data_IF_525692058757
#
_entry.id   IF_525692058757
#
_cell.length_a   1.000
_cell.length_b   1.000
_cell.length_c   1.000
_cell.angle_alpha   90.00
_cell.angle_beta   90.00
_cell.angle_gamma   90.00
#
_symmetry.space_group_name_H-M   'P 1'
#
loop_
_entity.id
_entity.type
_entity.pdbx_description
1 polymer ?
#
# COMPACT_ATOMS: atom_id res chain seq x y z
N UNK A 1 -9.99 6.80 12.42
CA UNK A 1 -10.18 7.66 13.02
C UNK A 1 -9.96 9.29 12.18
N UNK A 2 -9.91 10.36 12.35
CA UNK A 2 -9.83 11.34 10.79
C UNK A 2 -8.85 11.13 10.30
N UNK A 3 -7.37 11.17 11.27
CA UNK A 3 -6.15 10.92 10.79
C UNK A 3 -5.65 10.11 11.27
N UNK A 4 -4.16 9.02 10.42
CA UNK A 4 -3.89 8.26 11.10
C UNK A 4 -2.26 8.22 10.56
N UNK A 5 -1.20 8.47 11.49
CA UNK A 5 0.10 8.48 11.06
C UNK A 5 0.74 7.59 12.18
N UNK A 6 1.54 6.28 11.65
CA UNK A 6 1.89 5.17 12.41
C UNK A 6 3.48 5.38 11.48
N UNK A 7 4.75 5.37 12.23
CA UNK A 7 5.84 5.59 12.70
C UNK A 7 6.68 4.26 13.45
N UNK A 8 6.95 3.39 12.67
CA UNK A 8 7.34 1.77 13.49
C UNK A 8 8.89 1.20 13.29
N UNK A 9 9.16 0.12 13.67
CA UNK A 9 9.88 -0.41 12.88
C UNK A 9 8.98 -1.47 12.11
N UNK A 10 7.93 -2.17 12.84
CA UNK A 10 7.39 -3.13 11.81
C UNK A 10 5.59 -2.75 12.29
N UNK A 11 4.66 -2.84 11.47
CA UNK A 11 3.07 -2.27 11.61
C UNK A 11 2.44 -3.64 10.80
N UNK A 12 1.57 -4.05 11.90
CA UNK A 12 1.28 -5.11 11.19
C UNK A 12 -0.30 -4.74 11.57
N UNK A 13 -0.79 -4.94 10.28
CA UNK A 13 -2.51 -5.13 10.02
C UNK A 13 -3.31 -6.43 9.86
N UNK A 14 -2.24 -7.44 9.74
CA UNK A 14 -2.83 -8.69 9.22
C UNK A 14 -4.33 -9.53 9.80
N UNK A 15 -4.97 -9.61 9.15
CA UNK A 15 -6.25 -10.29 9.06
C UNK A 15 -7.03 -9.07 10.06
N UNK A 16 -6.27 -7.72 10.41
CA UNK A 16 -7.40 -7.14 10.94
C UNK A 16 -7.63 -5.83 9.41
N UNK A 17 -8.16 -4.49 10.48
CA UNK A 17 -8.77 -3.10 9.24
C UNK A 17 -8.00 -1.82 10.03
N UNK A 18 -7.22 -1.26 9.18
CA UNK A 18 -6.99 -0.42 9.33
C UNK A 18 -7.78 0.99 8.10
N UNK A 19 -8.33 2.10 9.12
CA UNK A 19 -9.02 2.67 8.57
C UNK A 19 -9.16 4.19 8.80
N UNK A 20 -8.42 5.03 8.14
CA UNK A 20 -8.89 6.25 8.04
C UNK A 20 -9.65 6.99 7.19
N UNK A 21 -10.55 7.76 7.75
CA UNK A 21 -12.13 8.15 7.29
C UNK A 21 -12.02 9.57 7.44
N UNK A 22 -11.18 10.22 7.51
CA UNK A 22 -10.87 11.78 7.14
C UNK A 22 -10.25 11.73 5.67
N UNK A 23 -10.54 12.82 4.77
CA UNK A 23 -9.63 13.34 3.49
C UNK A 23 -7.78 13.37 3.53
N UNK A 24 -7.45 13.41 4.87
CA UNK A 24 -6.45 13.42 5.01
C UNK A 24 -5.38 12.14 4.23
N UNK A 25 -4.16 12.50 4.41
CA UNK A 25 -3.23 11.59 3.89
C UNK A 25 -2.81 10.30 5.07
N UNK A 26 -3.07 8.80 5.08
CA UNK A 26 -3.21 7.98 5.46
C UNK A 26 -1.40 7.87 5.34
N UNK A 27 -0.80 7.83 6.78
CA UNK A 27 1.11 7.86 6.73
C UNK A 27 1.17 6.32 7.17
N UNK A 28 1.85 5.86 6.69
CA UNK A 28 2.43 4.64 7.16
C UNK A 28 4.07 4.58 7.16
N UNK A 29 4.87 4.49 7.80
CA UNK A 29 6.32 4.48 7.96
C UNK A 29 6.36 2.83 8.70
N UNK A 30 7.01 1.78 7.78
CA UNK A 30 7.86 0.82 8.91
C UNK A 30 9.55 0.63 8.11
N UNK A 31 9.97 0.94 8.90
CA UNK A 31 11.20 0.60 8.72
C UNK A 31 11.49 -1.02 8.06
N UNK A 32 11.03 -1.86 8.98
CA UNK A 32 11.34 -3.41 8.38
C UNK A 32 10.48 -3.81 7.50
N UNK A 33 8.91 -3.70 8.16
CA UNK A 33 8.01 -4.50 7.54
C UNK A 33 6.75 -3.83 7.68
N UNK A 34 5.78 -4.02 7.09
CA UNK A 34 4.31 -3.53 6.91
C UNK A 34 3.61 -4.68 6.18
N UNK A 35 2.99 -5.73 7.47
CA UNK A 35 2.28 -6.59 6.84
C UNK A 35 0.93 -6.64 7.16
N UNK A 36 0.45 -6.75 5.71
CA UNK A 36 -0.95 -6.74 5.57
C UNK A 36 -2.02 -7.66 5.18
N UNK A 37 -1.22 -9.42 5.66
CA UNK A 37 -1.91 -10.03 5.23
C UNK A 37 -3.50 -10.87 5.45
N UNK A 38 -4.05 -11.01 4.76
CA UNK A 38 -5.71 -11.11 5.01
C UNK A 38 -6.44 -9.70 5.31
N UNK A 39 -5.20 -8.62 5.68
CA UNK A 39 -6.13 -7.27 6.37
C UNK A 39 -6.22 -6.76 5.67
N UNK A 40 -7.25 -5.47 5.56
CA UNK A 40 -7.61 -3.86 5.06
C UNK A 40 -7.04 -2.67 5.34
N UNK A 41 -6.10 -2.38 4.51
CA UNK A 41 -5.74 -0.76 4.75
C UNK A 41 -5.93 0.40 4.15
N UNK A 42 -7.31 1.00 4.26
CA UNK A 42 -7.91 2.23 3.87
C UNK A 42 -8.10 3.41 4.19
N UNK A 43 -7.72 4.43 3.18
CA UNK A 43 -7.85 5.84 3.75
C UNK A 43 -9.11 6.97 2.36
N UNK A 44 -10.24 7.57 3.43
CA UNK A 44 -10.61 8.17 2.59
C UNK A 44 -10.06 8.98 1.92
N UNK A 45 -8.83 9.40 2.55
CA UNK A 45 -7.49 10.37 1.48
C UNK A 45 -7.00 9.78 0.59
N UNK A 46 -5.29 9.96 0.18
CA UNK A 46 -4.52 9.07 -0.42
C UNK A 46 -3.50 8.48 0.78
N UNK A 47 -3.26 7.69 0.38
CA UNK A 47 -1.85 6.88 1.21
C UNK A 47 -1.04 7.22 0.95
N UNK A 48 0.51 7.34 1.84
CA UNK A 48 1.29 7.46 2.02
C UNK A 48 2.25 6.24 2.53
N UNK A 49 2.68 5.24 1.93
CA UNK A 49 3.72 4.20 2.77
C UNK A 49 4.85 3.70 2.18
N UNK A 50 6.19 4.45 3.47
CA UNK A 50 7.04 3.79 3.25
C UNK A 50 7.75 2.40 4.50
N UNK A 51 8.04 1.28 3.89
CA UNK A 51 8.50 -0.12 4.11
C UNK A 51 9.80 -0.73 3.90
N UNK A 52 10.37 -1.07 4.36
CA UNK A 52 11.37 -2.38 4.36
C UNK A 52 11.10 -3.02 3.49
N UNK A 53 9.83 -4.11 3.88
CA UNK A 53 8.97 -5.14 3.05
C UNK A 53 7.87 -4.81 3.48
N UNK A 54 6.72 -4.50 2.43
CA UNK A 54 5.48 -4.17 2.27
C UNK A 54 4.78 -6.01 1.92
N UNK A 55 3.71 -6.14 2.95
CA UNK A 55 3.01 -7.71 2.56
C UNK A 55 1.95 -7.13 2.28
N UNK A 56 1.57 -7.48 1.19
CA UNK A 56 0.01 -7.68 1.02
C UNK A 56 -0.70 -8.86 0.21
N UNK A 57 -0.49 -9.63 1.05
CA UNK A 57 -0.87 -11.34 0.87
C UNK A 57 -2.29 -11.29 0.88
N UNK A 58 -3.38 -11.93 -0.01
CA UNK A 58 -4.69 -11.29 0.25
C UNK A 58 -5.37 -10.70 0.71
N UNK A 59 -4.58 -9.46 1.31
CA UNK A 59 -4.86 -8.38 1.76
C UNK A 59 -5.30 -7.39 0.86
N UNK A 60 -5.76 -6.25 1.26
CA UNK A 60 -6.64 -5.29 0.07
C UNK A 60 -5.91 -3.71 0.69
N UNK A 61 -5.47 -2.90 0.27
CA UNK A 61 -4.86 -1.41 0.43
C UNK A 61 -5.93 -0.80 -1.17
N UNK A 62 -6.86 0.46 -0.19
CA UNK A 62 -7.61 1.04 -1.01
C UNK A 62 -7.10 2.83 -0.29
N UNK A 63 -6.64 3.66 -1.63
CA UNK A 63 -7.06 4.87 -1.38
C UNK A 63 -8.15 5.54 -2.29
N UNK A 64 -9.24 5.87 -1.65
CA UNK A 64 -10.30 5.99 -2.15
C UNK A 64 -10.31 7.93 -2.55
N UNK A 65 -9.36 8.62 -1.52
CA UNK A 65 -9.14 10.23 -1.70
C UNK A 65 -8.44 10.38 -3.65
N UNK A 66 -9.08 11.76 -3.86
CA UNK A 66 -8.78 12.26 -5.27
C UNK A 66 -6.83 12.82 -5.59
N UNK A 67 -6.60 12.74 -4.00
CA UNK A 67 -5.17 12.91 -3.89
C UNK A 67 -4.34 11.98 -4.83
N UNK A 68 -3.12 12.17 -5.11
CA UNK A 68 -2.00 11.22 -5.41
C UNK A 68 -1.76 10.20 -4.13
N UNK A 69 -1.81 9.17 -4.53
CA UNK A 69 -0.88 8.47 -3.23
C UNK A 69 0.41 7.69 -3.96
N UNK A 70 1.34 7.38 -2.82
CA UNK A 70 2.19 6.49 -2.75
C UNK A 70 2.59 5.45 -1.74
N UNK A 71 3.79 4.32 -2.76
CA UNK A 71 4.09 3.74 -2.08
C UNK A 71 5.24 3.56 -2.28
N UNK A 72 6.28 3.08 -1.90
CA UNK A 72 7.87 2.93 -1.09
C UNK A 72 8.16 1.49 -0.47
N UNK A 73 8.89 1.06 -1.18
CA UNK A 73 9.40 -0.42 -0.62
C UNK A 73 10.57 -0.69 -0.95
N UNK A 74 11.78 -1.40 -0.30
CA UNK A 74 12.95 -1.96 -0.83
C UNK A 74 11.93 -3.53 -1.70
N UNK A 75 10.97 -4.05 -0.45
CA UNK A 75 10.05 -5.33 -1.25
C UNK A 75 8.68 -4.94 -1.40
N UNK A 76 8.21 -5.07 -2.42
CA UNK A 76 6.90 -4.91 -2.40
C UNK A 76 6.00 -6.72 -2.72
N UNK A 77 5.02 -7.33 -1.92
CA UNK A 77 4.96 -8.62 -2.35
C UNK A 77 3.00 -8.43 -2.80
N UNK A 78 2.63 -8.64 -3.43
CA UNK A 78 1.46 -8.30 -3.56
C UNK A 78 0.53 -9.27 -3.76
N UNK A 79 0.60 -10.75 -3.72
CA UNK A 79 0.30 -11.98 -3.74
C UNK A 79 -1.46 -11.92 -3.68
N UNK A 80 -2.21 -12.70 -4.52
CA UNK A 80 -3.33 -12.45 -4.52
C UNK A 80 -4.49 -11.64 -3.74
N UNK A 81 -3.66 -10.42 -3.56
CA UNK A 81 -3.94 -9.14 -2.99
C UNK A 81 -4.56 -8.59 -4.52
N UNK A 82 -4.84 -7.24 -3.71
CA UNK A 82 -5.05 -6.11 -4.16
C UNK A 82 -4.66 -4.17 -3.49
N UNK A 83 -4.14 -2.99 -4.55
CA UNK A 83 -3.77 -2.24 -4.13
C UNK A 83 -4.54 -1.34 -5.34
N UNK A 84 -5.67 -0.30 -4.60
CA UNK A 84 -5.98 0.58 -5.57
C UNK A 84 -5.85 1.89 -5.24
N UNK A 85 -5.99 2.71 -5.74
CA UNK A 85 -6.42 3.50 -5.75
C UNK A 85 -7.33 4.85 -6.50
N UNK A 86 -8.14 5.82 -6.32
CA UNK A 86 -8.99 6.54 -6.97
C UNK A 86 -8.47 7.20 -7.87
N UNK A 87 -7.36 8.49 -7.19
CA UNK A 87 -6.65 9.41 -8.14
C UNK A 87 -4.79 8.59 -8.78
N UNK A 88 -3.81 9.00 -8.99
CA UNK A 88 -2.63 8.87 -9.34
C UNK A 88 -1.56 7.92 -8.31
N UNK A 89 -1.52 6.84 -8.89
CA UNK A 89 -0.55 5.77 -7.52
C UNK A 89 0.79 5.67 -8.55
N UNK A 90 1.98 5.77 -7.33
CA UNK A 90 2.94 5.59 -7.62
C UNK A 90 3.58 4.99 -6.70
N UNK A 91 4.27 3.82 -7.57
CA UNK A 91 4.99 2.83 -6.73
C UNK A 91 6.76 2.80 -6.88
N UNK A 92 7.35 2.91 -6.04
CA UNK A 92 8.90 2.86 -5.53
C UNK A 92 9.18 1.66 -5.11
N UNK A 93 9.52 0.26 -6.19
CA UNK A 93 9.80 -0.48 -5.21
C UNK A 93 10.98 -1.36 -6.08
N UNK A 94 12.12 -1.97 -5.42
CA UNK A 94 12.85 -2.27 -6.04
C UNK A 94 12.76 -3.71 -6.48
N UNK A 95 11.71 -4.43 -5.90
CA UNK A 95 11.52 -5.39 -5.75
C UNK A 95 9.63 -5.48 -5.62
N UNK A 96 9.39 -5.67 -6.79
CA UNK A 96 7.82 -5.67 -7.35
C UNK A 96 7.41 -7.38 -7.94
N UNK A 97 7.29 -8.06 -6.85
CA UNK A 97 6.40 -9.23 -6.52
C UNK A 97 4.75 -9.54 -6.78
N UNK A 98 3.50 -9.93 -7.94
CA UNK A 98 2.53 -9.45 -7.99
C UNK A 98 2.00 -10.74 -7.91
N UNK A 99 2.13 -11.96 -7.74
CA UNK A 99 1.41 -13.75 -8.18
C UNK A 99 -0.08 -13.17 -7.70
N UNK A 100 -0.45 -13.37 -9.09
CA UNK A 100 -2.17 -13.61 -8.50
C UNK A 100 -2.70 -12.08 -7.95
N UNK A 101 -2.24 -11.09 -7.43
CA UNK A 101 -2.55 -10.14 -7.26
C UNK A 101 -3.04 -9.25 -8.56
N UNK A 102 -3.39 -7.82 -7.67
CA UNK A 102 -3.89 -6.46 -8.93
C UNK A 102 -3.02 -5.66 -8.08
N UNK A 103 -2.64 -4.61 -8.84
CA UNK A 103 -2.18 -3.39 -8.30
C UNK A 103 -2.94 -1.95 -10.03
N UNK A 104 -3.73 -1.29 -9.31
CA UNK A 104 -4.54 -0.50 -10.06
C UNK A 104 -4.42 0.84 -9.59
N UNK A 105 -4.83 1.82 -10.46
CA UNK A 105 -5.28 3.19 -10.51
C UNK A 105 -5.97 3.99 -11.00
N UNK A 106 -7.41 4.60 -10.57
CA UNK A 106 -8.10 5.06 -11.97
C UNK A 106 -7.96 6.29 -12.47
N UNK A 107 -6.66 6.55 -11.83
CA UNK A 107 -6.24 7.54 -13.22
C UNK A 107 -5.07 7.57 -14.01
N UNK A 108 -3.61 7.34 -13.15
CA UNK A 108 -2.62 7.09 -13.78
C UNK A 108 -1.51 6.11 -12.54
N UNK A 109 -0.81 4.99 -13.21
CA UNK A 109 -0.36 4.26 -12.38
C UNK A 109 0.96 4.13 -13.05
N UNK A 110 2.09 4.75 -12.32
CA UNK A 110 3.44 4.62 -12.20
C UNK A 110 4.61 3.70 -11.80
N UNK A 111 4.67 2.75 -12.46
CA UNK A 111 5.74 1.84 -11.72
C UNK A 111 6.88 1.78 -11.72
N UNK A 112 8.08 2.05 -10.51
CA UNK A 112 9.18 2.39 -10.71
C UNK A 112 10.10 1.13 -9.90
N UNK A 113 10.68 0.69 -10.42
CA UNK A 113 11.49 -0.53 -9.39
C UNK A 113 12.41 -1.28 -10.76
N UNK A 114 13.14 -2.05 -9.85
CA UNK A 114 14.79 -2.38 -10.24
C UNK A 114 13.95 -4.15 -11.23
N UNK A 115 13.29 -4.75 -10.09
CA UNK A 115 12.71 -6.12 -10.81
C UNK A 115 11.21 -6.51 -10.53
N UNK A 116 10.25 -6.62 -11.34
CA UNK A 116 9.01 -7.11 -11.52
C UNK A 116 8.75 -8.47 -12.05
N UNK A 117 7.95 -9.32 -11.12
CA UNK A 117 7.74 -10.24 -11.34
C UNK A 117 6.57 -10.70 -10.92
N UNK A 118 5.40 -10.74 -12.31
CA UNK A 118 4.53 -10.95 -12.26
C UNK A 118 3.78 -12.77 -12.93
N UNK A 119 4.87 -13.77 -12.75
CA UNK A 119 4.88 -14.96 -13.25
C UNK A 119 3.68 -15.65 -11.48
#
# INVERSE_FOLDING_TARGET
AQRISIAGDSVITAGGNLSALGSQVLQLQARSLLDNTGGTLGSNGAVDVHAGRFVNDHGKLIAAGDAASAIRAAQLENRSGSISANSNLRIDAQMLSGQGGSIGAARALYLQGGSLDTR
#
